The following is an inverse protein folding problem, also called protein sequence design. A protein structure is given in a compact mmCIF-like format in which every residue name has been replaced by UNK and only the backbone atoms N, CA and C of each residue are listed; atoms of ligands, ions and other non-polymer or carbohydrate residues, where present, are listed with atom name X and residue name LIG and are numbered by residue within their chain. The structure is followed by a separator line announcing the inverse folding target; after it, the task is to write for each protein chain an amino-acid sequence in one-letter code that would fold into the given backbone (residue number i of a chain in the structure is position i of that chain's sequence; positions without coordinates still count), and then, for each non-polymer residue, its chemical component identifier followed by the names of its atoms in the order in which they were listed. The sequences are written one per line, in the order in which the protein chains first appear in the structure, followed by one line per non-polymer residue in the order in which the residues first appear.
data_IF_881334441624
#
_entry.id   IF_881334441624
#
_cell.length_a   1.000
_cell.length_b   1.000
_cell.length_c   1.000
_cell.angle_alpha   90.00
_cell.angle_beta   90.00
_cell.angle_gamma   90.00
#
_symmetry.space_group_name_H-M   'P 1'
#
loop_
_entity.id
_entity.type
_entity.pdbx_description
1 polymer ?
#
# COMPACT_ATOMS: atom_id res chain seq x y z
N UNK A 1 -32.25 14.12 -3.04
CA UNK A 1 -31.37 15.21 -3.16
C UNK A 1 -30.27 15.60 -1.93
N UNK A 2 -30.78 15.56 -0.54
CA UNK A 2 -29.76 16.30 0.32
C UNK A 2 -28.73 15.09 0.37
N UNK A 3 -29.17 13.60 0.85
CA UNK A 3 -27.98 12.63 0.70
C UNK A 3 -27.01 13.00 0.04
N UNK A 4 -26.99 13.48 -1.34
CA UNK A 4 -26.22 12.95 -2.42
C UNK A 4 -25.18 14.41 -2.08
N UNK A 5 -25.87 15.26 -2.20
CA UNK A 5 -24.88 16.54 -1.61
C UNK A 5 -23.35 16.38 -0.86
N UNK A 6 -24.51 16.09 0.35
CA UNK A 6 -23.78 15.53 2.10
C UNK A 6 -22.41 14.37 1.22
N UNK A 7 -22.74 14.16 0.57
CA UNK A 7 -21.67 12.69 -0.11
C UNK A 7 -20.48 13.20 -0.96
N UNK A 8 -21.37 14.14 -1.69
CA UNK A 8 -19.75 14.59 -2.81
C UNK A 8 -18.98 16.13 -1.80
N UNK A 9 -19.83 16.53 -0.52
CA UNK A 9 -19.11 17.01 0.03
C UNK A 9 -17.77 16.70 0.84
N UNK A 10 -18.35 15.42 1.39
CA UNK A 10 -17.51 14.55 2.04
C UNK A 10 -16.50 13.67 1.25
N UNK A 11 -16.15 13.37 0.19
CA UNK A 11 -15.60 12.93 -0.80
C UNK A 11 -14.69 14.18 -0.94
N UNK A 12 -15.01 15.20 -1.50
CA UNK A 12 -14.65 16.77 -1.45
C UNK A 12 -13.50 16.83 -0.46
N UNK A 13 -13.85 16.51 0.74
CA UNK A 13 -13.01 16.68 1.63
C UNK A 13 -11.88 16.16 1.88
N UNK A 14 -12.65 14.74 1.79
CA UNK A 14 -11.17 13.39 1.80
C UNK A 14 -10.22 13.28 0.53
N UNK A 15 -10.43 13.99 -0.21
CA UNK A 15 -9.65 14.59 -1.88
C UNK A 15 -8.84 15.42 -1.32
N UNK A 16 -9.14 16.56 -0.58
CA UNK A 16 -8.38 17.80 0.15
C UNK A 16 -6.83 16.85 1.17
N UNK A 17 -7.48 16.31 1.83
CA UNK A 17 -6.72 15.55 3.33
C UNK A 17 -6.02 14.77 2.25
N UNK A 18 -6.01 14.32 0.85
CA UNK A 18 -4.78 13.80 0.30
C UNK A 18 -4.12 14.44 -0.48
N UNK A 19 -4.06 15.83 -0.74
CA UNK A 19 -3.46 16.02 -1.82
C UNK A 19 -2.25 17.07 -0.74
N UNK A 20 -1.92 16.29 0.08
CA UNK A 20 -0.53 16.71 1.09
C UNK A 20 0.40 15.43 1.34
N UNK A 21 1.73 16.03 1.36
CA UNK A 21 3.30 15.18 1.66
C UNK A 21 2.55 14.08 2.83
N UNK A 22 1.63 12.69 2.86
CA UNK A 22 1.64 12.05 4.00
C UNK A 22 2.66 11.10 3.31
N UNK A 23 3.40 11.03 4.32
CA UNK A 23 4.46 9.91 4.67
C UNK A 23 3.56 8.90 4.92
N UNK A 24 3.25 7.48 4.31
CA UNK A 24 3.01 6.59 4.46
C UNK A 24 3.78 5.21 5.18
N UNK A 25 3.67 4.98 6.50
CA UNK A 25 4.29 3.80 6.41
C UNK A 25 4.22 2.73 5.47
N UNK A 26 5.13 1.96 5.17
CA UNK A 26 5.08 0.46 4.45
C UNK A 26 3.94 -0.88 5.35
N UNK A 27 3.98 -0.58 6.51
CA UNK A 27 2.62 -1.05 7.16
C UNK A 27 1.27 -0.79 6.55
N UNK A 28 1.60 0.30 6.74
CA UNK A 28 -0.14 0.70 6.27
C UNK A 28 -0.55 0.98 5.45
N UNK A 29 0.75 0.60 4.53
CA UNK A 29 0.21 0.94 2.81
C UNK A 29 0.18 -0.22 2.51
N UNK A 30 1.35 -1.14 2.81
CA UNK A 30 0.71 -2.96 2.55
C UNK A 30 0.02 -3.53 4.47
N UNK A 31 -0.71 -2.76 4.31
CA UNK A 31 -2.06 -3.76 5.53
C UNK A 31 -1.96 -5.11 5.18
N UNK A 32 -2.38 -5.86 6.19
CA UNK A 32 -2.78 -7.16 6.25
C UNK A 32 -3.83 -7.42 5.00
N UNK A 33 -4.94 -6.97 5.08
CA UNK A 33 -5.52 -7.12 3.91
C UNK A 33 -5.22 -7.17 2.25
N UNK A 34 -4.47 -5.76 1.77
CA UNK A 34 -3.77 -5.95 1.12
C UNK A 34 -3.28 -7.05 0.45
N UNK A 35 -2.34 -7.66 1.40
CA UNK A 35 -1.25 -8.63 1.22
C UNK A 35 -1.94 -9.93 1.05
N UNK A 36 -2.81 -10.07 2.18
CA UNK A 36 -3.84 -11.74 1.95
C UNK A 36 -4.67 -11.41 0.56
N UNK A 37 -4.86 -10.56 -0.30
CA UNK A 37 -5.90 -10.06 -1.60
C UNK A 37 -5.40 -10.15 -2.68
N UNK A 38 -3.43 -10.18 -2.36
CA UNK A 38 -2.83 -9.92 -3.72
C UNK A 38 -1.48 -10.58 -3.62
N UNK A 39 -1.39 -11.32 -2.22
CA UNK A 39 -0.10 -12.45 -2.49
C UNK A 39 -0.94 -13.11 -1.31
N UNK A 40 0.47 -14.59 -1.26
CA UNK A 40 0.23 -15.61 -0.44
C UNK A 40 0.69 -14.93 1.45
N UNK A 41 1.35 -13.99 1.32
CA UNK A 41 1.87 -13.53 2.79
C UNK A 41 0.77 -12.85 3.73
N UNK A 42 0.83 -13.17 5.01
CA UNK A 42 -0.12 -12.59 6.19
C UNK A 42 0.34 -11.37 6.09
N UNK A 43 1.73 -10.60 6.03
CA UNK A 43 2.09 -9.58 6.54
C UNK A 43 3.04 -9.04 5.86
N UNK A 44 3.51 -7.56 6.04
CA UNK A 44 4.84 -7.54 4.83
C UNK A 44 6.12 -7.80 5.64
N UNK A 45 6.06 -8.21 7.07
CA UNK A 45 7.41 -8.51 7.37
C UNK A 45 8.06 -10.02 6.89
N UNK A 46 6.34 -10.52 6.81
CA UNK A 46 6.43 -12.05 6.42
C UNK A 46 7.41 -12.26 5.10
N UNK A 47 6.64 -10.96 4.30
CA UNK A 47 7.75 -11.24 2.60
C UNK A 47 8.74 -10.85 2.35
N UNK A 48 9.52 -9.77 3.24
CA UNK A 48 10.70 -9.57 3.35
C UNK A 48 10.90 -10.82 4.10
N UNK A 49 11.01 -11.31 5.47
CA UNK A 49 11.44 -12.22 5.65
C UNK A 49 12.04 -13.84 4.66
N UNK A 50 10.95 -13.83 4.36
CA UNK A 50 11.03 -15.20 2.90
C UNK A 50 11.31 -14.09 1.57
N UNK A 51 11.89 -13.16 1.41
CA UNK A 51 12.78 -12.80 0.43
C UNK A 51 14.16 -12.85 1.25
N UNK A 52 14.19 -13.04 2.52
CA UNK A 52 15.91 -12.98 2.84
C UNK A 52 16.44 -11.51 3.49
N UNK A 53 15.06 -10.23 3.81
CA UNK A 53 15.71 -9.17 3.91
C UNK A 53 15.16 -9.14 5.48
N UNK A 54 15.92 -8.57 6.18
CA UNK A 54 15.41 -8.27 7.68
C UNK A 54 15.24 -6.52 7.45
N UNK A 55 14.32 -6.05 7.64
CA UNK A 55 13.69 -4.79 7.51
C UNK A 55 13.20 -4.66 8.84
N UNK A 56 13.79 -4.08 9.53
CA UNK A 56 13.34 -3.18 11.17
C UNK A 56 13.31 -1.48 11.27
N UNK A 57 14.17 -1.20 10.49
CA UNK A 57 14.36 0.30 9.75
C UNK A 57 13.85 1.16 8.33
N UNK A 58 13.68 2.16 7.97
CA UNK A 58 13.73 2.78 7.02
C UNK A 58 15.11 2.62 6.04
N UNK A 59 16.19 2.30 6.83
CA UNK A 59 17.84 2.28 6.13
C UNK A 59 17.86 0.87 5.44
N UNK A 60 17.44 -0.31 6.47
CA UNK A 60 17.44 -1.58 6.21
C UNK A 60 16.78 -1.70 5.23
N UNK A 61 15.53 -1.31 4.99
CA UNK A 61 14.60 -1.25 3.52
C UNK A 61 15.49 -0.43 2.95
N UNK A 62 15.95 1.23 2.93
CA UNK A 62 16.90 1.81 2.08
C UNK A 62 17.86 0.92 1.30
N UNK A 63 18.62 -0.44 1.98
CA UNK A 63 19.57 -1.04 1.79
C UNK A 63 19.28 -2.52 0.82
N UNK A 64 17.98 -2.47 0.54
CA UNK A 64 17.72 -3.58 0.00
C UNK A 64 18.11 -3.11 -1.17
N UNK A 65 18.91 -3.89 -2.66
CA UNK A 65 19.04 -3.98 -3.97
C UNK A 65 17.66 -4.11 -4.62
N UNK A 66 16.84 -3.61 -5.37
CA UNK A 66 15.81 -3.15 -6.04
C UNK A 66 15.84 -4.54 -6.97
N UNK A 67 16.96 -4.76 -7.89
CA UNK A 67 16.18 -5.76 -8.34
C UNK A 67 16.44 -7.27 -7.75
N UNK A 68 17.16 -7.66 -6.37
CA UNK A 68 16.77 -8.17 -5.56
C UNK A 68 15.04 -8.48 -4.85
N UNK A 69 14.41 -7.65 -4.63
CA UNK A 69 13.18 -7.59 -4.33
C UNK A 69 12.53 -7.48 -5.28
N UNK A 70 12.59 -7.04 -6.33
CA UNK A 70 11.78 -7.24 -8.18
C UNK A 70 11.32 -8.70 -8.21
N UNK A 71 12.99 -9.10 -8.49
CA UNK A 71 12.87 -11.04 -8.52
C UNK A 71 12.14 -11.73 -7.49
N UNK A 72 12.10 -11.40 -6.01
CA UNK A 72 11.44 -11.91 -5.62
C UNK A 72 10.24 -11.54 -5.56
N UNK A 73 9.72 -10.63 -6.04
CA UNK A 73 8.22 -10.19 -5.83
C UNK A 73 7.05 -10.87 -7.57
N UNK A 74 7.91 -10.55 -8.36
CA UNK A 74 7.80 -11.31 -9.41
C UNK A 74 7.77 -12.73 -9.51
N UNK A 75 8.76 -13.90 -8.94
CA UNK A 75 8.63 -14.86 -8.21
C UNK A 75 7.28 -15.63 -6.90
N UNK A 76 7.17 -14.28 -6.67
CA UNK A 76 6.18 -15.04 -5.53
C UNK A 76 4.91 -14.39 -5.39
N UNK A 77 4.81 -13.66 -6.24
CA UNK A 77 3.46 -12.73 -6.33
C UNK A 77 2.78 -12.48 -7.46
N UNK A 78 1.69 -11.78 -7.81
CA UNK A 78 1.33 -11.69 -9.03
C UNK A 78 1.92 -10.27 -9.97
N UNK A 79 2.46 -9.50 -9.46
CA UNK A 79 3.36 -8.26 -9.57
C UNK A 79 4.76 -8.61 -10.11
N UNK A 80 4.70 -7.73 -10.74
CA UNK A 80 5.89 -7.69 -12.54
C UNK A 80 7.06 -7.13 -11.92
N UNK A 81 7.34 -6.31 -10.85
CA UNK A 81 8.29 -5.67 -9.57
C UNK A 81 7.96 -5.21 -8.41
N UNK A 82 8.82 -4.83 -7.39
CA UNK A 82 8.20 -4.28 -6.29
C UNK A 82 7.41 -2.83 -6.34
N UNK A 83 8.01 -1.87 -7.17
CA UNK A 83 7.26 -0.61 -7.63
C UNK A 83 6.42 -0.94 -7.94
N UNK A 84 5.78 -2.19 -8.70
CA UNK A 84 4.61 -2.43 -9.03
C UNK A 84 3.33 -2.72 -8.34
N UNK A 85 3.84 -3.21 -7.07
CA UNK A 85 3.08 -3.97 -6.42
C UNK A 85 3.15 -2.58 -5.03
N UNK A 86 4.20 -1.69 -4.99
CA UNK A 86 3.84 -0.15 -4.41
C UNK A 86 2.89 0.56 -4.65
N UNK A 87 2.71 0.83 -5.90
CA UNK A 87 1.59 0.98 -6.84
C UNK A 87 0.64 1.20 -6.90
N UNK A 88 0.25 -0.23 -6.66
CA UNK A 88 -1.18 -1.20 -6.49
C UNK A 88 -1.54 -1.12 -5.23
N UNK A 89 -0.77 -0.73 -4.18
CA UNK A 89 -0.90 -1.06 -2.71
C UNK A 89 -1.53 0.42 -2.41
N UNK A 90 -0.56 1.34 -2.67
CA UNK A 90 -0.87 3.05 -2.94
C UNK A 90 -2.38 3.42 -3.43
N UNK A 91 -2.75 2.86 -4.54
CA UNK A 91 -3.82 3.04 -5.35
C UNK A 91 -4.96 2.79 -4.86
N UNK A 92 -4.74 1.38 -4.24
CA UNK A 92 -5.96 0.93 -3.12
C UNK A 92 -5.94 1.94 -1.80
N UNK A 93 -4.90 2.19 -1.20
CA UNK A 93 -4.87 2.57 0.22
C UNK A 93 -5.50 4.50 -0.59
N UNK A 94 -5.05 5.13 -1.13
CA UNK A 94 -6.14 6.37 -1.53
C UNK A 94 -7.23 6.05 -1.86
N UNK A 95 -7.75 4.62 -2.61
CA UNK A 95 -9.36 4.98 -2.69
C UNK A 95 -9.76 4.77 -1.55
N UNK A 96 -9.36 3.96 -0.41
CA UNK A 96 -9.92 3.59 0.87
C UNK A 96 -10.18 4.96 1.59
N UNK A 97 -8.84 6.07 1.69
CA UNK A 97 -9.24 7.34 2.00
C UNK A 97 -10.11 8.33 1.56
N UNK A 98 -10.00 8.08 0.10
CA UNK A 98 -10.70 9.11 -0.48
C UNK A 98 -12.87 8.71 -0.65
N UNK A 99 -13.04 7.64 -0.02
CA UNK A 99 -14.18 6.93 0.37
C UNK A 99 -14.48 6.35 1.45
N UNK A 100 -13.73 7.02 2.38
CA UNK A 100 -13.88 6.76 3.92
C UNK A 100 -15.21 7.59 4.76
N UNK A 101 -15.76 6.72 4.69
CA UNK A 101 -17.22 7.18 6.19
C UNK A 101 -18.24 7.55 4.47
N UNK A 102 -18.13 7.42 3.17
CA UNK A 102 -19.27 6.93 2.59
C UNK A 102 -19.85 5.62 2.86
N UNK A 103 -21.26 5.50 3.19
CA UNK A 103 -22.23 4.49 3.15
C UNK A 103 -23.22 4.85 2.26
#
# INVERSE_FOLDING_TARGET
MKDGFNKLRKLSENAKKLNGEQQVSLGTLFNDGFLQTNTDFENIDELFEKAGFKVETEEDFAAIPQEDIDTFVRENTKFDSFTDMQQHAATEYMRKQLFKGLK
#
